data_IF_267887290210
#
_entry.id   IF_267887290210
#
_cell.length_a   1.000
_cell.length_b   1.000
_cell.length_c   1.000
_cell.angle_alpha   90.00
_cell.angle_beta   90.00
_cell.angle_gamma   90.00
#
_symmetry.space_group_name_H-M   'P 1'
#
loop_
_entity.id
_entity.type
_entity.pdbx_description
1 polymer ?
#
# COMPACT_ATOMS: atom_id res chain seq x y z
N UNK A 1 20.96 -14.06 -8.89
CA UNK A 1 19.72 -15.15 -8.78
C UNK A 1 18.36 -14.52 -8.63
N UNK A 2 17.83 -15.18 -10.08
CA UNK A 2 16.35 -14.87 -9.50
C UNK A 2 15.49 -15.50 -8.31
N UNK A 3 15.01 -14.30 -7.69
CA UNK A 3 14.42 -14.22 -6.28
C UNK A 3 13.01 -14.89 -6.59
N UNK A 4 12.53 -14.98 -8.01
CA UNK A 4 11.07 -15.71 -8.21
C UNK A 4 10.57 -17.36 -7.83
N UNK A 5 9.87 -17.58 -7.07
CA UNK A 5 8.99 -19.02 -7.17
C UNK A 5 8.05 -19.66 -7.63
N UNK A 6 8.00 -20.29 -9.02
CA UNK A 6 6.42 -20.75 -9.57
C UNK A 6 6.02 -21.50 -8.76
N UNK A 7 4.83 -21.62 -8.30
CA UNK A 7 4.63 -23.28 -7.68
C UNK A 7 4.64 -24.30 -8.66
N UNK A 8 5.05 -25.52 -8.35
CA UNK A 8 4.65 -26.68 -9.10
C UNK A 8 3.41 -27.02 -9.56
N UNK A 9 3.09 -27.31 -10.60
CA UNK A 9 1.83 -27.34 -11.44
C UNK A 9 0.89 -25.84 -11.27
N UNK A 10 1.30 -24.89 -10.69
CA UNK A 10 0.60 -23.78 -11.06
C UNK A 10 0.02 -23.69 -13.16
N UNK A 11 -1.45 -23.04 -12.20
CA UNK A 11 -1.42 -22.60 -13.99
C UNK A 11 -2.67 -21.53 -13.80
N UNK A 12 -2.77 -20.54 -14.30
CA UNK A 12 -3.75 -19.38 -14.36
C UNK A 12 -4.83 -20.05 -14.43
N UNK A 13 -6.04 -19.50 -13.59
CA UNK A 13 -7.54 -19.42 -13.79
C UNK A 13 -8.25 -19.02 -14.98
N UNK A 14 -7.90 -18.03 -15.66
CA UNK A 14 -8.21 -16.90 -16.73
C UNK A 14 -6.65 -17.13 -18.16
N UNK A 15 -7.48 -16.93 -18.64
CA UNK A 15 -6.42 -16.99 -19.82
C UNK A 15 -6.14 -15.29 -20.09
N UNK A 16 -4.94 -14.90 -20.71
CA UNK A 16 -4.50 -13.50 -20.90
C UNK A 16 -5.89 -12.51 -21.66
N UNK A 17 -6.55 -12.80 -22.43
CA UNK A 17 -7.52 -11.93 -23.20
C UNK A 17 -8.67 -12.17 -21.40
N UNK A 18 -9.30 -12.95 -21.03
CA UNK A 18 -10.46 -12.71 -19.95
C UNK A 18 -9.36 -12.39 -18.48
N UNK A 19 -7.97 -11.86 -18.55
CA UNK A 19 -7.41 -11.37 -17.16
C UNK A 19 -7.36 -9.98 -17.44
N UNK A 20 -7.20 -9.74 -18.87
CA UNK A 20 -7.63 -7.81 -19.19
C UNK A 20 -8.69 -7.59 -18.78
N UNK A 21 -9.48 -8.51 -19.24
CA UNK A 21 -11.52 -8.05 -18.58
C UNK A 21 -11.50 -8.02 -17.58
N UNK A 22 -10.95 -9.35 -16.92
CA UNK A 22 -11.01 -9.48 -15.61
C UNK A 22 -10.62 -8.04 -14.62
N UNK A 23 -8.99 -7.44 -14.70
CA UNK A 23 -8.15 -6.32 -14.53
C UNK A 23 -9.54 -5.10 -14.73
N UNK A 24 -9.83 -5.03 -15.75
CA UNK A 24 -10.73 -3.69 -15.80
C UNK A 24 -12.17 -3.81 -15.10
N UNK A 25 -12.83 -5.02 -14.85
CA UNK A 25 -13.45 -5.41 -14.14
C UNK A 25 -13.19 -4.27 -12.43
N UNK A 26 -11.81 -5.02 -11.73
CA UNK A 26 -11.53 -5.37 -10.69
C UNK A 26 -11.13 -3.54 -10.20
N UNK A 27 -10.49 -3.27 -10.84
CA UNK A 27 -10.52 -1.55 -11.13
C UNK A 27 -11.52 -0.69 -11.02
N UNK A 28 -12.48 -1.17 -11.60
CA UNK A 28 -13.41 -0.28 -11.65
C UNK A 28 -14.72 -0.15 -10.63
N UNK A 29 -15.15 -1.65 -10.36
CA UNK A 29 -15.56 -2.24 -9.14
C UNK A 29 -15.12 -2.13 -7.56
N UNK A 30 -13.86 -1.93 -7.75
CA UNK A 30 -13.48 -2.11 -6.31
C UNK A 30 -13.22 -0.22 -6.25
N UNK A 31 -12.68 0.43 -6.89
CA UNK A 31 -13.13 1.85 -6.87
C UNK A 31 -14.32 2.48 -6.18
N UNK A 32 -14.98 1.88 -6.77
CA UNK A 32 -16.61 2.68 -6.66
C UNK A 32 -17.15 1.99 -5.31
N UNK A 33 -16.70 1.01 -4.84
CA UNK A 33 -16.97 0.21 -3.41
C UNK A 33 -15.84 1.28 -2.45
N UNK A 34 -15.03 1.21 -2.78
CA UNK A 34 -13.84 2.36 -1.46
C UNK A 34 -14.33 3.47 -1.54
N UNK A 35 -14.91 3.88 -2.02
CA UNK A 35 -15.36 5.33 -2.52
C UNK A 35 -16.73 5.72 -1.56
N UNK A 36 -17.71 4.91 -2.00
CA UNK A 36 -18.30 4.54 -1.57
C UNK A 36 -18.48 4.58 0.27
N UNK A 37 -17.38 3.41 0.86
CA UNK A 37 -17.01 2.80 2.04
C UNK A 37 -16.74 4.19 2.19
N UNK A 38 -15.48 4.82 2.15
CA UNK A 38 -15.33 6.22 2.84
C UNK A 38 -15.31 7.35 2.43
N UNK A 39 -16.92 6.99 1.64
CA UNK A 39 -17.23 9.10 1.23
C UNK A 39 -15.96 10.14 0.32
N UNK A 40 -14.88 9.16 -0.54
CA UNK A 40 -14.10 9.20 -1.23
C UNK A 40 -15.13 10.08 -2.70
N UNK A 41 -14.09 11.31 -3.27
CA UNK A 41 -14.28 11.74 -4.28
C UNK A 41 -13.20 11.54 -5.27
N UNK A 42 -13.00 10.99 -6.39
CA UNK A 42 -11.90 11.28 -7.21
C UNK A 42 -11.34 12.61 -7.58
N UNK A 43 -9.48 12.55 -7.54
CA UNK A 43 -9.33 13.61 -8.04
C UNK A 43 -8.35 13.18 -8.68
N UNK A 44 -7.68 14.20 -9.81
CA UNK A 44 -6.23 14.20 -10.73
C UNK A 44 -5.16 14.03 -8.98
N UNK A 45 -3.45 13.93 -9.53
CA UNK A 45 -2.77 13.78 -9.10
C UNK A 45 -1.39 13.83 -9.70
N UNK A 46 -0.34 14.33 -9.19
CA UNK A 46 0.83 14.37 -10.04
C UNK A 46 1.71 13.56 -10.06
N UNK A 47 2.03 13.28 -11.01
CA UNK A 47 3.38 12.17 -11.48
C UNK A 47 4.63 12.59 -10.55
N UNK A 48 4.63 13.43 -10.48
CA UNK A 48 5.73 14.08 -9.80
C UNK A 48 6.07 15.81 -9.38
N UNK A 49 6.76 15.53 -8.75
CA UNK A 49 7.05 16.78 -7.76
C UNK A 49 8.11 17.74 -7.49
N UNK A 50 8.01 19.02 -7.18
CA UNK A 50 9.44 19.17 -6.93
C UNK A 50 10.25 19.20 -5.93
N UNK A 51 11.45 18.94 -6.11
CA UNK A 51 12.54 18.44 -5.25
C UNK A 51 12.52 19.36 -4.14
N UNK A 52 12.98 18.89 -2.91
CA UNK A 52 12.46 19.85 -1.52
C UNK A 52 11.55 20.43 -1.11
N UNK A 53 10.05 20.04 -2.07
CA UNK A 53 9.04 20.33 -1.46
C UNK A 53 8.87 19.94 -0.17
N UNK A 54 9.32 18.93 0.22
CA UNK A 54 8.86 18.27 1.25
C UNK A 54 7.21 16.80 0.89
N UNK A 55 7.27 17.06 -0.26
CA UNK A 55 5.74 16.20 -0.91
C UNK A 55 6.58 14.50 -1.23
N UNK A 56 7.26 14.14 -1.89
CA UNK A 56 7.64 13.30 -1.98
C UNK A 56 7.89 12.23 -0.83
N UNK A 57 7.79 11.00 -0.94
CA UNK A 57 8.34 9.76 -0.09
C UNK A 57 9.64 9.26 -0.21
N UNK A 58 10.24 9.61 1.02
CA UNK A 58 11.41 8.90 1.11
C UNK A 58 11.97 7.43 1.44
N UNK A 59 10.65 7.04 1.43
CA UNK A 59 10.19 5.36 1.81
C UNK A 59 11.66 5.19 3.21
N UNK A 60 12.18 4.51 3.02
CA UNK A 60 13.13 3.76 3.84
C UNK A 60 14.46 5.16 4.54
N UNK A 61 14.65 6.15 3.49
CA UNK A 61 15.37 6.98 3.52
C UNK A 61 17.07 6.41 2.38
N UNK A 62 16.90 5.34 1.90
CA UNK A 62 17.56 5.05 1.32
C UNK A 62 18.06 4.82 -0.24
N UNK A 63 16.57 4.62 -0.99
CA UNK A 63 15.87 4.53 -2.28
C UNK A 63 15.66 6.36 -3.18
N UNK A 64 16.32 5.88 -3.98
CA UNK A 64 16.47 7.19 -4.75
C UNK A 64 15.30 7.18 -5.52
N UNK A 65 14.63 8.78 -5.73
CA UNK A 65 13.87 9.08 -7.12
C UNK A 65 14.06 9.12 -8.21
N UNK A 66 13.38 8.76 -9.01
CA UNK A 66 14.14 8.98 -10.48
C UNK A 66 14.03 10.42 -10.42
N UNK A 67 14.76 11.57 -10.72
CA UNK A 67 14.85 12.95 -10.90
C UNK A 67 15.17 13.15 -12.70
N UNK A 68 14.48 14.35 -12.79
CA UNK A 68 14.94 15.03 -14.12
C UNK A 68 14.60 16.71 -13.55
N UNK A 69 15.91 17.38 -14.68
CA UNK A 69 15.32 18.99 -14.61
C UNK A 69 14.08 19.20 -15.21
N UNK A 70 13.56 20.96 -14.93
CA UNK A 70 12.59 20.73 -15.77
C UNK A 70 13.34 22.59 -15.97
N UNK A 71 13.73 22.74 -17.79
CA UNK A 71 14.59 24.10 -17.80
C UNK A 71 13.91 25.14 -17.36
N UNK A 72 12.10 24.98 -18.09
CA UNK A 72 11.35 25.83 -17.89
C UNK A 72 11.04 26.79 -16.69
N UNK A 73 11.27 26.24 -15.24
CA UNK A 73 10.99 26.13 -14.20
C UNK A 73 12.31 26.62 -13.34
N UNK A 74 13.89 25.87 -14.33
CA UNK A 74 15.04 26.37 -13.84
C UNK A 74 15.20 25.49 -12.05
N UNK A 75 14.76 24.46 -12.23
CA UNK A 75 14.52 23.53 -11.12
C UNK A 75 14.39 22.03 -11.31
N UNK A 76 14.54 21.05 -10.26
CA UNK A 76 14.47 19.79 -10.67
C UNK A 76 12.90 19.38 -9.92
N UNK A 77 12.55 18.31 -11.08
CA UNK A 77 11.34 17.50 -10.23
C UNK A 77 11.61 16.42 -10.24
N UNK A 78 10.80 15.21 -9.31
CA UNK A 78 10.84 13.70 -8.96
C UNK A 78 9.65 13.30 -8.95
N UNK A 79 9.82 11.69 -9.84
CA UNK A 79 8.81 11.52 -9.95
C UNK A 79 8.36 10.62 -8.42
N UNK A 80 6.84 10.37 -8.10
CA UNK A 80 6.49 10.28 -6.40
C UNK A 80 7.04 8.91 -6.42
N UNK A 81 7.22 8.85 -5.16
CA UNK A 81 7.27 7.38 -4.54
C UNK A 81 5.86 7.20 -4.19
N UNK A 82 5.47 8.22 -3.16
CA UNK A 82 3.85 7.92 -2.70
C UNK A 82 3.35 8.75 -2.83
N UNK A 83 2.46 9.43 -3.18
CA UNK A 83 1.11 10.46 -2.55
C UNK A 83 0.82 10.59 -1.08
N UNK A 84 1.21 10.20 -0.21
CA UNK A 84 1.02 10.08 1.29
C UNK A 84 0.92 11.67 1.59
N UNK A 85 2.02 12.27 1.69
CA UNK A 85 1.89 13.54 1.73
C UNK A 85 0.97 14.73 0.97
N UNK A 86 0.86 14.38 -0.26
CA UNK A 86 0.33 15.28 -1.01
C UNK A 86 -0.99 15.09 -1.01
N UNK A 87 -1.40 14.20 -0.89
CA UNK A 87 -3.17 13.56 -0.36
C UNK A 87 -3.51 14.77 0.89
N UNK A 88 -2.80 14.79 1.72
CA UNK A 88 -3.18 15.60 2.54
C UNK A 88 -3.30 16.67 2.24
N UNK A 89 -2.16 17.54 1.78
CA UNK A 89 -1.64 19.17 1.34
C UNK A 89 -2.88 19.22 -0.39
N UNK A 90 -3.53 18.29 -0.74
CA UNK A 90 -4.42 18.41 -1.69
C UNK A 90 -5.80 18.77 -0.97
N UNK A 91 -6.13 18.00 0.26
CA UNK A 91 -7.11 17.99 0.90
C UNK A 91 -7.65 19.24 1.34
N UNK A 92 -6.23 19.98 2.53
CA UNK A 92 -6.74 21.60 2.97
C UNK A 92 -6.69 22.15 1.86
N UNK A 93 -5.80 22.42 -0.05
CA UNK A 93 -5.96 23.26 -0.59
C UNK A 93 -7.73 23.14 -1.56
N UNK A 94 -8.05 21.96 -1.69
CA UNK A 94 -9.50 22.05 -2.16
C UNK A 94 -10.55 22.54 -1.27
N UNK A 95 -10.43 22.48 -0.02
CA UNK A 95 -11.24 22.57 1.46
C UNK A 95 -11.97 21.76 1.39
N UNK A 96 -11.63 20.20 1.69
CA UNK A 96 -12.24 19.41 2.41
C UNK A 96 -12.41 19.38 3.73
N UNK A 97 -13.76 18.62 4.47
CA UNK A 97 -14.48 18.51 5.34
C UNK A 97 -13.90 17.48 6.20
N UNK A 98 -14.21 17.64 7.46
CA UNK A 98 -14.39 16.43 8.43
C UNK A 98 -15.21 15.43 7.61
N UNK A 99 -14.69 14.15 7.83
CA UNK A 99 -16.00 12.87 7.07
C UNK A 99 -15.96 12.89 5.82
N UNK A 100 -15.04 13.68 4.71
CA UNK A 100 -15.06 14.12 3.03
C UNK A 100 -13.49 13.11 2.71
N UNK A 101 -13.28 12.55 2.04
CA UNK A 101 -12.10 12.46 1.39
C UNK A 101 -11.82 12.31 -0.20
N UNK A 102 -10.48 11.99 -0.55
CA UNK A 102 -10.44 12.00 -2.04
C UNK A 102 -9.49 10.51 -2.10
N UNK A 103 -9.45 10.04 -3.75
CA UNK A 103 -8.75 8.99 -3.83
C UNK A 103 -8.48 9.26 -5.59
N UNK A 104 -7.26 9.07 -5.61
CA UNK A 104 -6.61 9.39 -6.84
C UNK A 104 -5.50 7.78 -7.40
N UNK A 105 -5.43 7.49 -8.54
CA UNK A 105 -4.70 6.91 -8.93
C UNK A 105 -2.98 7.53 -8.78
N UNK A 106 -2.32 6.30 -8.15
CA UNK A 106 -1.16 6.74 -7.65
C UNK A 106 -0.20 5.79 -8.88
N UNK A 107 1.14 6.77 -9.71
CA UNK A 107 1.97 5.90 -10.39
C UNK A 107 3.23 6.37 -9.89
N UNK A 108 4.20 5.56 -9.66
CA UNK A 108 5.18 5.51 -9.16
C UNK A 108 6.41 4.77 -9.29
N UNK A 109 7.74 4.93 -9.34
CA UNK A 109 8.80 4.34 -10.02
C UNK A 109 9.86 4.06 -9.11
N UNK A 110 9.72 2.84 -8.48
CA UNK A 110 10.97 2.29 -7.31
C UNK A 110 11.86 1.83 -8.23
N UNK A 111 12.84 2.91 -8.26
CA UNK A 111 14.05 2.66 -9.39
C UNK A 111 15.20 1.54 -8.66
N UNK A 112 15.43 0.90 -7.41
CA UNK A 112 16.18 0.79 -6.56
C UNK A 112 15.13 -0.18 -5.97
N UNK A 113 14.38 -1.17 -6.26
CA UNK A 113 13.14 -2.23 -6.03
C UNK A 113 14.07 -3.53 -6.53
N UNK A 114 13.82 -4.76 -5.84
CA UNK A 114 13.98 -6.12 -5.89
C UNK A 114 13.27 -6.28 -6.32
N UNK A 115 13.36 -6.95 -7.74
CA UNK A 115 12.01 -7.64 -8.52
C UNK A 115 11.98 -8.78 -7.73
N UNK A 116 10.65 -9.47 -7.70
CA UNK A 116 10.04 -10.97 -7.41
C UNK A 116 8.67 -10.85 -7.60
N UNK A 117 7.90 -12.00 -6.72
CA UNK A 117 6.60 -12.40 -7.66
C UNK A 117 5.73 -11.58 -7.07
N UNK A 118 6.00 -10.29 -6.34
CA UNK A 118 5.26 -9.23 -6.09
C UNK A 118 5.79 -8.35 -5.98
N UNK A 119 6.73 -7.72 -6.23
CA UNK A 119 7.64 -6.53 -6.39
C UNK A 119 7.81 -6.21 -7.41
N UNK A 120 7.63 -4.96 -7.88
CA UNK A 120 8.09 -4.49 -9.65
C UNK A 120 8.12 -2.63 -9.20
N UNK A 121 9.46 -2.42 -10.15
CA UNK A 121 9.73 -0.93 -10.17
C UNK A 121 8.68 -0.38 -10.55
N UNK A 122 7.43 -0.28 -11.03
CA UNK A 122 6.07 0.19 -11.14
C UNK A 122 5.18 0.12 -10.27
N UNK A 123 5.05 0.87 -9.10
CA UNK A 123 3.96 0.79 -8.49
C UNK A 123 2.75 1.61 -8.73
N UNK A 124 1.59 0.76 -8.66
CA UNK A 124 0.29 1.47 -8.92
C UNK A 124 -0.82 0.77 -7.53
N UNK A 125 -1.33 2.16 -7.07
CA UNK A 125 -2.21 2.27 -6.35
C UNK A 125 -3.60 3.12 -6.53
N UNK A 126 -5.12 2.54 -5.18
CA UNK A 126 -5.71 3.94 -5.11
C UNK A 126 -5.25 4.33 -3.90
N UNK A 127 -4.48 5.64 -4.06
CA UNK A 127 -3.82 6.62 -3.20
C UNK A 127 -5.66 7.52 -2.41
N UNK A 128 -5.93 6.59 -1.40
CA UNK A 128 -6.75 7.62 -0.58
C UNK A 128 -6.07 8.22 0.65
N UNK A 129 -7.22 9.64 0.76
CA UNK A 129 -6.89 10.32 1.93
C UNK A 129 -8.43 10.80 2.84
N UNK A 130 -8.68 11.03 4.08
CA UNK A 130 -10.31 11.22 4.57
C UNK A 130 -9.54 12.31 5.90
N UNK A 131 -9.97 13.48 5.66
CA UNK A 131 -10.46 14.44 6.82
C UNK A 131 -11.15 13.98 7.88
N UNK A 132 -10.25 13.64 9.16
CA UNK A 132 -11.10 13.41 10.49
C UNK A 132 -10.72 14.71 11.58
N UNK A 133 -11.31 14.20 12.62
CA UNK A 133 -11.78 14.79 13.68
C UNK A 133 -11.00 14.52 14.95
N UNK A 134 -10.64 15.04 16.35
CA UNK A 134 -9.64 14.57 16.59
C UNK A 134 -9.74 13.53 17.19
N UNK A 135 -10.89 13.59 17.76
CA UNK A 135 -11.41 12.42 18.83
C UNK A 135 -11.85 10.76 18.02
N UNK A 136 -11.55 11.07 16.35
CA UNK A 136 -11.04 9.87 15.79
C UNK A 136 -9.74 9.52 15.45
N UNK A 137 -9.27 9.90 15.90
CA UNK A 137 -7.46 9.60 16.87
C UNK A 137 -7.57 8.97 17.25
N UNK A 138 -8.11 7.23 17.16
CA UNK A 138 -7.89 6.13 17.81
C UNK A 138 -7.77 5.01 17.14
N UNK A 139 -7.44 3.99 18.15
CA UNK A 139 -7.28 2.59 17.09
C UNK A 139 -8.56 2.08 16.82
N UNK A 140 -9.65 2.33 17.02
CA UNK A 140 -11.10 1.29 16.91
C UNK A 140 -11.28 2.17 15.47
N UNK A 141 -11.00 3.85 15.39
CA UNK A 141 -11.46 4.22 14.19
C UNK A 141 -10.39 4.40 13.29
N UNK A 142 -9.39 2.93 13.60
CA UNK A 142 -8.65 2.83 12.31
C UNK A 142 -9.05 1.37 12.32
N UNK A 143 -9.13 0.20 12.78
CA UNK A 143 -9.98 -1.02 12.73
C UNK A 143 -11.24 -0.80 12.11
N UNK A 144 -12.10 -0.28 12.03
CA UNK A 144 -13.30 0.41 11.56
C UNK A 144 -13.15 0.56 10.04
N UNK A 145 -12.11 1.27 9.65
CA UNK A 145 -11.61 1.87 8.56
C UNK A 145 -11.29 0.53 7.79
N UNK A 146 -10.43 -0.25 8.26
CA UNK A 146 -9.81 -1.60 7.79
C UNK A 146 -10.90 -2.63 7.41
N UNK A 147 -12.40 -2.76 8.44
CA UNK A 147 -13.55 -3.67 8.16
C UNK A 147 -13.65 -2.70 6.75
N UNK A 148 -13.89 -1.94 6.48
CA UNK A 148 -14.80 -0.89 5.49
C UNK A 148 -13.96 -1.35 4.22
N UNK A 149 -12.42 -1.32 4.26
CA UNK A 149 -12.08 -1.80 3.13
C UNK A 149 -11.68 -3.27 3.12
N UNK A 150 -11.71 -4.08 4.28
CA UNK A 150 -11.68 -5.48 3.64
C UNK A 150 -13.16 -5.84 2.87
N UNK A 151 -14.41 -5.84 3.60
CA UNK A 151 -15.38 -5.76 3.14
C UNK A 151 -15.38 -5.07 1.35
N UNK A 152 -15.10 -4.10 0.85
CA UNK A 152 -14.89 -3.54 0.01
C UNK A 152 -13.98 -4.27 -1.35
N UNK A 153 -13.12 -5.17 -0.56
CA UNK A 153 -12.35 -6.08 -1.33
C UNK A 153 -13.12 -6.95 -1.63
N UNK A 154 -13.77 -7.89 -0.40
CA UNK A 154 -14.49 -9.41 -0.64
C UNK A 154 -15.86 -8.80 -1.50
N UNK A 155 -16.47 -7.84 -1.31
CA UNK A 155 -17.39 -7.52 -2.17
C UNK A 155 -17.22 -7.37 -3.65
N UNK A 156 -15.89 -6.93 -4.11
CA UNK A 156 -15.55 -7.11 -5.44
C UNK A 156 -15.37 -8.20 -5.80
N UNK A 157 -14.67 -8.98 -4.73
CA UNK A 157 -14.06 -10.66 -5.23
C UNK A 157 -15.53 -11.24 -5.89
N UNK A 158 -16.76 -11.18 -4.71
CA UNK A 158 -18.12 -11.76 -4.99
C UNK A 158 -18.74 -11.67 -6.31
N UNK A 159 -18.31 -10.27 -6.79
CA UNK A 159 -19.12 -9.91 -7.99
C UNK A 159 -17.85 -10.62 -9.47
N UNK A 160 -16.80 -10.35 -9.11
CA UNK A 160 -15.78 -10.69 -10.14
C UNK A 160 -15.65 -12.48 -10.55
N UNK A 161 -16.36 -13.21 -8.87
CA UNK A 161 -16.38 -14.64 -8.68
C UNK A 161 -17.92 -14.83 -9.73
N UNK A 162 -18.77 -13.74 -9.93
CA UNK A 162 -19.91 -13.95 -10.65
C UNK A 162 -20.08 -14.21 -12.21
N UNK A 163 -19.45 -13.05 -12.76
CA UNK A 163 -18.60 -13.27 -14.24
C UNK A 163 -17.97 -14.03 -14.79
N UNK A 164 -16.75 -14.50 -13.76
CA UNK A 164 -15.34 -15.59 -13.99
C UNK A 164 -15.63 -16.72 -12.97
N UNK A 165 -17.01 -17.99 -13.45
CA UNK A 165 -16.97 -18.54 -12.92
C UNK A 165 -16.06 -19.68 -12.26
N UNK A 166 -14.58 -19.76 -12.96
CA UNK A 166 -13.56 -20.30 -12.91
C UNK A 166 -12.67 -19.35 -11.47
N UNK A 167 -12.95 -18.52 -11.19
CA UNK A 167 -12.59 -18.37 -9.92
C UNK A 167 -13.34 -18.66 -8.57
N UNK A 168 -14.74 -19.02 -8.89
CA UNK A 168 -15.33 -19.58 -7.96
C UNK A 168 -14.88 -20.47 -6.53
N UNK A 169 -14.56 -21.51 -7.23
CA UNK A 169 -13.47 -22.32 -6.23
C UNK A 169 -12.50 -22.27 -5.66
N UNK A 170 -11.66 -21.35 -6.29
CA UNK A 170 -10.38 -21.04 -6.04
C UNK A 170 -9.90 -20.37 -5.23
N UNK A 171 -10.94 -18.74 -5.43
CA UNK A 171 -10.75 -17.48 -4.39
C UNK A 171 -11.58 -17.15 -3.37
N UNK A 172 -11.08 -17.48 -2.26
CA UNK A 172 -11.61 -17.37 -0.86
C UNK A 172 -11.17 -16.51 -0.24
N UNK A 173 -11.50 -15.41 0.04
CA UNK A 173 -11.57 -14.37 1.03
C UNK A 173 -12.34 -13.96 2.45
N UNK A 174 -11.57 -14.37 3.52
CA UNK A 174 -12.29 -14.26 4.95
C UNK A 174 -12.37 -12.36 4.77
N UNK A 175 -13.88 -12.46 5.59
CA UNK A 175 -14.50 -10.81 5.53
C UNK A 175 -13.69 -10.48 7.12
N UNK A 176 -13.45 -11.52 7.91
CA UNK A 176 -13.24 -11.88 9.72
C UNK A 176 -11.88 -11.25 9.54
N UNK A 177 -11.56 -10.01 9.98
CA UNK A 177 -10.47 -9.35 10.22
C UNK A 177 -9.14 -9.97 11.59
N UNK A 178 -8.20 -10.50 11.76
CA UNK A 178 -7.25 -11.04 12.64
C UNK A 178 -6.87 -9.67 13.21
N UNK A 179 -7.08 -8.69 14.09
CA UNK A 179 -5.93 -7.58 14.39
C UNK A 179 -5.17 -7.68 15.74
N UNK A 180 -3.70 -7.61 15.13
CA UNK A 180 -2.77 -7.83 15.97
C UNK A 180 -1.70 -6.82 16.23
N UNK A 181 -0.90 -6.28 16.67
CA UNK A 181 0.20 -5.05 17.33
C UNK A 181 1.46 -6.12 16.64
N UNK A 182 2.31 -5.41 16.05
CA UNK A 182 3.87 -5.93 15.89
C UNK A 182 4.34 -6.70 17.19
N UNK A 183 4.11 -5.61 18.08
CA UNK A 183 4.58 -5.91 19.65
C UNK A 183 4.03 -7.73 19.74
N UNK A 184 2.88 -7.74 19.81
CA UNK A 184 2.12 -9.09 20.10
C UNK A 184 2.39 -10.00 19.02
N UNK A 185 2.58 -9.96 17.69
CA UNK A 185 3.28 -10.80 16.88
C UNK A 185 4.85 -11.52 17.61
N UNK A 186 5.46 -10.04 17.64
CA UNK A 186 7.21 -10.82 18.19
C UNK A 186 6.53 -11.62 19.13
N UNK A 187 5.78 -11.04 20.56
CA UNK A 187 5.70 -11.67 21.67
C UNK A 187 5.21 -13.53 21.59
N UNK A 188 4.33 -13.57 20.00
CA UNK A 188 3.81 -15.03 19.69
C UNK A 188 4.67 -15.45 19.03
N UNK A 189 5.53 -15.05 18.31
CA UNK A 189 6.70 -15.95 17.24
C UNK A 189 8.08 -15.19 17.21
N UNK A 190 8.69 -15.23 18.91
CA UNK A 190 9.97 -14.51 19.07
C UNK A 190 11.04 -15.24 17.85
N UNK A 191 11.43 -15.84 17.77
CA UNK A 191 12.32 -16.24 17.19
C UNK A 191 12.17 -16.84 15.16
N UNK A 192 11.09 -15.98 15.11
CA UNK A 192 10.52 -15.54 13.70
C UNK A 192 11.34 -14.13 13.29
N UNK A 193 11.63 -14.41 11.76
CA UNK A 193 11.57 -12.99 10.98
C UNK A 193 10.67 -11.62 11.18
N UNK A 194 10.69 -10.72 11.01
CA UNK A 194 9.44 -10.21 10.53
C UNK A 194 8.39 -10.87 9.30
N UNK A 195 8.82 -11.03 8.42
CA UNK A 195 7.82 -11.97 7.43
C UNK A 195 7.29 -13.15 7.73
N UNK A 196 8.17 -13.86 8.67
CA UNK A 196 8.27 -15.51 9.04
C UNK A 196 6.76 -15.00 9.98
N UNK A 197 6.70 -13.83 10.60
CA UNK A 197 5.24 -13.75 11.78
C UNK A 197 4.48 -13.50 10.78
N UNK A 198 4.45 -12.47 9.95
CA UNK A 198 3.35 -12.21 8.99
C UNK A 198 2.81 -13.74 8.46
N UNK A 199 3.75 -14.12 8.11
CA UNK A 199 3.26 -15.55 7.14
C UNK A 199 2.53 -16.19 7.90
N UNK A 200 3.16 -16.74 9.21
CA UNK A 200 2.37 -17.64 10.09
C UNK A 200 1.29 -17.29 10.81
N UNK A 201 0.93 -15.75 10.84
CA UNK A 201 -0.41 -15.53 11.19
C UNK A 201 -1.11 -15.22 10.12
N UNK A 202 -0.86 -14.55 8.96
CA UNK A 202 -1.42 -14.74 7.79
C UNK A 202 -2.24 -16.47 7.18
N UNK A 203 -0.97 -17.34 7.64
CA UNK A 203 -1.64 -18.57 7.50
C UNK A 203 -2.85 -19.12 7.95
N UNK A 204 -2.94 -18.66 9.26
CA UNK A 204 -3.65 -19.04 10.53
C UNK A 204 -5.36 -18.30 10.28
N UNK A 205 -5.13 -17.44 10.19
CA UNK A 205 -6.20 -15.96 10.06
C UNK A 205 -6.67 -15.67 8.44
N UNK A 206 -6.43 -15.47 7.40
CA UNK A 206 -6.76 -15.62 6.57
C UNK A 206 -6.45 -13.90 5.79
N UNK A 207 -7.38 -13.34 6.81
CA UNK A 207 -7.47 -11.87 6.70
C UNK A 207 -7.32 -11.10 7.32
N UNK A 208 -5.68 -10.08 7.51
CA UNK A 208 -5.45 -9.91 8.98
C UNK A 208 -4.85 -8.20 8.78
N UNK A 209 -4.76 -7.91 9.67
CA UNK A 209 -4.58 -6.40 10.15
C UNK A 209 -3.22 -6.34 11.17
N UNK A 210 -2.04 -6.07 10.77
CA UNK A 210 -0.75 -5.68 11.56
C UNK A 210 -0.76 -4.34 11.85
N UNK A 211 -0.90 -4.10 13.19
CA UNK A 211 -0.81 -2.41 13.78
C UNK A 211 0.35 -2.24 14.33
N UNK A 212 0.72 -0.70 14.34
CA UNK A 212 1.67 0.00 15.09
C UNK A 212 3.13 -0.41 14.61
N UNK A 213 3.51 -0.37 13.60
CA UNK A 213 4.59 -0.70 12.57
C UNK A 213 5.65 0.71 12.84
N UNK A 214 6.73 0.61 12.83
CA UNK A 214 7.85 1.49 12.78
C UNK A 214 8.46 1.66 14.00
N UNK A 215 7.82 1.52 15.18
CA UNK A 215 8.67 1.89 16.73
C UNK A 215 9.69 0.91 16.28
N UNK A 216 10.55 0.68 18.36
CA UNK A 216 11.24 -0.40 18.16
C UNK A 216 10.30 -1.16 19.25
N UNK A 217 10.52 -2.47 18.98
CA UNK A 217 9.69 -3.13 20.10
C UNK A 217 11.07 -3.92 20.83
N UNK A 218 10.28 -5.10 21.74
CA UNK A 218 11.08 -5.15 22.92
C UNK A 218 12.06 -5.37 22.62
N UNK A 219 12.55 -6.14 21.36
CA UNK A 219 13.83 -6.89 20.92
C UNK A 219 14.93 -5.84 20.52
N UNK A 220 14.36 -4.37 20.73
CA UNK A 220 15.12 -3.32 19.74
C UNK A 220 15.31 -3.03 18.35
N UNK A 221 14.68 -3.92 17.91
CA UNK A 221 14.53 -3.80 16.12
C UNK A 221 13.20 -3.49 16.12
N UNK A 222 12.69 -2.83 14.85
CA UNK A 222 11.37 -2.39 14.54
C UNK A 222 11.11 -3.84 13.87
N UNK A 223 9.34 -3.74 13.39
CA UNK A 223 9.22 -4.98 13.15
C UNK A 223 9.40 -4.58 11.41
N UNK A 224 8.93 -3.14 10.93
CA UNK A 224 9.31 -3.00 9.46
C UNK A 224 9.81 -1.55 9.82
N UNK A 225 10.45 -1.14 8.62
CA UNK A 225 10.55 0.07 8.21
C UNK A 225 9.46 1.49 7.91
N UNK A 226 9.52 2.48 8.44
CA UNK A 226 8.48 2.99 8.02
C UNK A 226 8.53 4.50 8.30
N UNK A 227 8.77 6.11 7.19
CA UNK A 227 8.69 6.95 6.87
C UNK A 227 8.48 7.87 8.07
N UNK A 228 9.17 8.56 9.16
CA UNK A 228 8.36 8.90 9.86
C UNK A 228 7.34 10.13 9.64
N UNK A 229 6.61 10.76 8.72
CA UNK A 229 6.88 11.94 8.23
C UNK A 229 5.52 11.65 7.72
N UNK A 230 4.49 11.01 7.75
CA UNK A 230 3.28 10.63 7.04
C UNK A 230 2.24 10.13 8.46
N UNK A 231 2.49 8.38 8.40
CA UNK A 231 1.89 7.85 9.47
C UNK A 231 2.64 8.13 11.20
N UNK A 232 1.06 8.16 12.13
CA UNK A 232 1.60 8.14 13.27
C UNK A 232 1.66 6.59 13.64
N UNK A 233 3.19 6.19 14.08
CA UNK A 233 3.80 4.67 14.30
C UNK A 233 2.45 3.96 15.43
N UNK A 234 2.08 4.84 15.95
CA UNK A 234 1.16 4.36 16.58
C UNK A 234 -0.44 4.13 16.62
N UNK A 235 -0.77 4.58 15.09
CA UNK A 235 -1.90 4.57 14.49
C UNK A 235 -2.72 4.09 13.26
N UNK A 236 -1.44 3.51 12.76
CA UNK A 236 -1.36 3.01 11.39
C UNK A 236 -1.02 1.15 11.28
N UNK A 237 -1.24 0.80 10.04
CA UNK A 237 -1.41 -0.92 9.91
C UNK A 237 -1.22 -1.23 8.96
N UNK A 238 -0.80 -2.50 8.34
CA UNK A 238 -0.56 -2.95 6.98
C UNK A 238 -1.98 -3.84 7.13
N UNK A 239 -2.70 -4.39 5.76
CA UNK A 239 -3.48 -4.96 5.59
C UNK A 239 -3.20 -6.19 4.47
N UNK A 240 -3.25 -7.21 5.16
CA UNK A 240 -2.65 -8.48 4.71
C UNK A 240 -3.83 -9.78 4.31
N UNK A 241 -3.41 -10.13 3.28
CA UNK A 241 -4.15 -11.51 2.67
C UNK A 241 -3.27 -12.86 2.51
N UNK A 242 -3.80 -13.86 2.79
CA UNK A 242 -3.40 -14.97 2.91
C UNK A 242 -3.41 -15.35 1.11
N UNK A 243 -2.04 -15.09 0.83
CA UNK A 243 -2.48 -15.85 -1.02
C UNK A 243 -1.57 -17.16 -1.21
N UNK A 244 -2.95 -17.87 -1.15
CA UNK A 244 -2.68 -19.40 -1.58
C UNK A 244 -1.81 -19.49 -2.62
N UNK A 245 -1.63 -18.83 -4.03
CA UNK A 245 -0.89 -19.74 -5.06
C UNK A 245 0.28 -19.40 -4.82
N UNK A 246 0.97 -18.52 -3.85
CA UNK A 246 2.53 -18.18 -3.36
C UNK A 246 2.83 -18.80 -1.68
N UNK A 247 1.67 -19.30 -0.82
CA UNK A 247 2.06 -19.61 0.18
C UNK A 247 2.45 -18.42 1.21
N UNK A 248 2.09 -17.27 1.13
CA UNK A 248 2.42 -16.12 1.07
C UNK A 248 1.25 -15.40 2.07
N UNK A 249 2.00 -14.70 2.83
CA UNK A 249 0.99 -13.24 3.25
C UNK A 249 1.53 -12.72 2.36
N UNK A 250 0.31 -11.64 1.39
CA UNK A 250 0.06 -10.87 0.49
C UNK A 250 -0.26 -9.24 1.23
N UNK A 251 0.51 -8.38 1.53
CA UNK A 251 0.67 -6.89 1.69
C UNK A 251 -0.25 -6.56 0.78
N UNK A 252 -1.44 -6.01 0.97
CA UNK A 252 -2.66 -5.35 0.25
C UNK A 252 -2.32 -3.50 0.54
N UNK A 253 -2.55 -3.25 1.60
CA UNK A 253 -2.63 -1.75 1.95
C UNK A 253 -1.64 -1.47 2.79
N UNK A 254 -1.00 -0.25 2.97
CA UNK A 254 -0.67 0.74 4.38
C UNK A 254 -1.33 1.54 4.47
N UNK A 255 -1.89 1.78 5.42
CA UNK A 255 -2.75 3.20 5.95
C UNK A 255 -2.15 3.28 7.40
N UNK A 256 -2.69 4.93 7.93
CA UNK A 256 -2.75 4.97 8.59
C UNK A 256 -3.44 6.66 9.10
N UNK A 257 -3.72 6.18 10.78
CA UNK A 257 -4.30 7.88 10.92
C UNK A 257 -2.56 8.67 10.79
N UNK A 258 -2.68 10.15 10.13
CA UNK A 258 -1.53 10.87 9.49
C UNK A 258 -0.87 11.57 10.99
N UNK A 259 0.42 11.23 11.22
CA UNK A 259 0.95 12.38 12.01
C UNK A 259 0.41 13.86 12.75
N UNK A 260 -0.05 13.79 13.99
CA UNK A 260 0.08 15.38 14.35
C UNK A 260 1.11 16.02 14.66
N UNK A 261 1.22 17.33 15.04
CA UNK A 261 2.56 18.02 14.91
C UNK A 261 3.62 17.46 16.42
N UNK A 262 2.72 16.64 17.04
CA UNK A 262 3.97 16.35 18.28
C UNK A 262 4.23 14.72 18.16
N UNK A 263 3.25 13.96 16.66
CA UNK A 263 3.69 12.64 16.54
C UNK A 263 4.68 13.35 15.24
N UNK A 264 4.71 13.60 14.67
CA UNK A 264 5.75 14.33 13.64
C UNK A 264 7.06 14.67 14.20
N UNK A 265 7.16 15.47 15.26
CA UNK A 265 8.79 16.20 16.19
C UNK A 265 9.11 14.39 16.71
N UNK A 266 8.26 13.88 17.16
CA UNK A 266 8.94 12.72 18.06
C UNK A 266 9.79 11.60 16.66
N UNK A 267 8.64 11.59 15.54
CA UNK A 267 9.24 10.44 14.99
C UNK A 267 10.39 11.24 14.05
N UNK A 268 10.26 12.38 13.67
CA UNK A 268 11.93 13.07 13.30
C UNK A 268 12.54 13.16 14.01
N UNK A 269 12.75 12.80 15.66
CA UNK A 269 14.01 12.70 15.99
C UNK A 269 14.34 11.77 15.92
N UNK A 270 13.09 10.07 16.39
CA UNK A 270 13.57 9.27 16.49
C UNK A 270 14.15 8.59 15.50
N UNK A 271 13.83 8.79 13.65
CA UNK A 271 14.20 8.84 12.94
C UNK A 271 15.76 8.84 12.48
N UNK A 272 16.42 10.34 13.23
CA UNK A 272 17.02 10.93 12.77
C UNK A 272 17.44 12.13 11.87
N UNK A 273 15.98 12.43 11.40
CA UNK A 273 16.07 13.43 10.32
C UNK A 273 15.55 14.91 10.68
N UNK A 274 15.92 15.69 12.03
CA UNK A 274 14.58 16.71 12.50
C UNK A 274 14.72 17.53 11.60
N UNK A 275 15.98 17.91 10.43
CA UNK A 275 15.67 18.96 9.93
C UNK A 275 14.40 19.04 8.45
N UNK A 276 13.99 17.78 8.40
CA UNK A 276 12.97 17.54 7.43
C UNK A 276 11.78 18.42 8.03
N UNK A 277 11.56 19.25 8.95
CA UNK A 277 10.73 19.81 9.96
C UNK A 277 10.75 21.49 9.14
N UNK A 278 12.35 21.79 8.67
CA UNK A 278 12.31 23.19 7.71
C UNK A 278 11.53 22.84 6.26
N UNK A 279 11.40 21.85 5.65
CA UNK A 279 10.54 21.43 4.46
C UNK A 279 9.31 21.92 4.52
N UNK A 280 8.72 22.97 3.14
CA UNK A 280 7.32 23.46 2.77
C UNK A 280 6.21 22.48 4.06
N UNK A 281 5.89 21.62 3.46
CA UNK A 281 5.17 20.74 3.92
C UNK A 281 4.73 20.41 5.51
N UNK A 282 6.20 20.13 5.64
CA UNK A 282 6.45 20.01 7.41
C UNK A 282 6.11 21.40 8.18
N UNK A 283 6.33 22.15 7.65
CA UNK A 283 5.87 23.51 8.59
C UNK A 283 4.64 23.88 8.27
N UNK A 284 3.80 23.75 7.23
CA UNK A 284 2.45 23.46 7.22
C UNK A 284 1.59 22.83 8.07
N UNK A 285 2.61 21.27 8.65
CA UNK A 285 1.87 20.55 9.58
C UNK A 285 1.89 21.23 10.74
N UNK A 286 3.35 21.36 11.57
CA UNK A 286 3.54 21.66 12.50
C UNK A 286 3.13 23.18 13.07
N UNK A 287 2.79 23.99 12.19
CA UNK A 287 1.52 25.19 11.97
C UNK A 287 0.09 24.91 12.34
N UNK A 288 0.04 23.83 12.22
CA UNK A 288 -1.56 23.67 12.32
C UNK A 288 -2.52 24.15 11.06
N UNK A 289 -1.65 24.51 10.08
CA UNK A 289 -2.66 24.36 8.89
C UNK A 289 -3.07 23.42 8.42
N UNK A 290 -2.34 22.44 7.94
CA UNK A 290 -2.67 21.01 7.32
C UNK A 290 -3.79 20.54 8.15
N UNK A 291 -5.06 19.66 7.73
CA UNK A 291 -6.34 18.85 8.76
C UNK A 291 -5.60 18.03 9.25
N UNK A 292 -6.20 17.20 10.40
CA UNK A 292 -5.82 16.19 10.66
C UNK A 292 -6.67 15.12 9.76
N UNK A 293 -6.11 13.90 9.38
CA UNK A 293 -6.47 12.89 7.79
C UNK A 293 -6.07 11.59 8.87
N UNK A 294 -7.11 11.03 8.08
CA UNK A 294 -6.55 9.26 7.59
C UNK A 294 -6.39 8.86 6.55
N UNK A 295 -5.35 7.60 5.77
CA UNK A 295 -4.97 7.66 4.85
C UNK A 295 -4.51 6.27 4.66
N UNK A 296 -4.32 5.93 3.10
CA UNK A 296 -3.67 4.99 2.45
C UNK A 296 -3.25 4.67 1.71
N UNK A 297 -2.32 3.59 0.94
CA UNK A 297 -2.74 2.92 -0.31
C UNK A 297 -2.95 1.90 -0.54
N UNK A 298 -3.55 1.08 -1.66
CA UNK A 298 -3.94 -0.39 -2.00
C UNK A 298 -3.50 -0.12 -3.15
N UNK A 299 -2.87 -1.42 -3.64
CA UNK A 299 -2.15 -2.03 -4.44
C UNK A 299 -2.97 -2.09 -6.02
N UNK A 300 -3.01 -1.74 -6.56
CA UNK A 300 -4.04 -1.70 -7.73
C UNK A 300 -3.42 -3.37 -8.13
N UNK A 301 -2.33 -3.44 -8.58
CA UNK A 301 -1.57 -4.56 -9.33
C UNK A 301 -2.21 -6.06 -7.99
N UNK A 302 -1.66 -5.36 -6.83
CA UNK A 302 -1.78 -6.50 -5.88
C UNK A 302 -3.34 -7.25 -5.82
N UNK A 303 -3.85 -6.27 -5.81
CA UNK A 303 -5.36 -6.62 -5.30
C UNK A 303 -5.76 -7.78 -6.86
N UNK A 304 -5.40 -7.25 -8.16
CA UNK A 304 -5.82 -8.25 -9.24
C UNK A 304 -5.05 -9.37 -9.04
N UNK A 305 -3.79 -9.39 -8.51
CA UNK A 305 -2.95 -11.14 -8.75
C UNK A 305 -3.99 -11.47 -7.04
N UNK A 306 -4.68 -10.90 -6.25
CA UNK A 306 -5.20 -11.63 -5.16
C UNK A 306 -6.23 -12.69 -5.59
N UNK A 307 -7.24 -10.98 -6.58
CA UNK A 307 -8.87 -11.54 -6.71
C UNK A 307 -8.79 -12.69 -7.81
N UNK A 308 -7.17 -12.81 -8.81
CA UNK A 308 -7.49 -13.17 -9.79
C UNK A 308 -6.36 -14.75 -9.97
N UNK A 309 -5.87 -15.10 -8.46
CA UNK A 309 -4.81 -16.27 -7.79
C UNK A 309 -3.46 -16.01 -9.18
N UNK A 310 -2.69 -15.17 -9.03
CA UNK A 310 -1.72 -14.81 -10.02
C UNK A 310 -0.86 -15.39 -9.11
N UNK A 311 0.20 -16.02 -9.81
CA UNK A 311 1.57 -16.08 -9.08
C UNK A 311 2.28 -15.38 -9.48
N UNK A 312 2.69 -14.38 -10.17
CA UNK A 312 3.60 -13.69 -10.14
C UNK A 312 2.69 -12.22 -10.66
N UNK A 313 3.22 -10.92 -10.28
CA UNK A 313 2.81 -9.36 -10.36
C UNK A 313 2.48 -8.93 -12.00
N UNK A 314 4.06 -9.69 -12.89
CA UNK A 314 3.84 -9.45 -14.22
C UNK A 314 2.20 -9.77 -14.96
N UNK A 315 1.99 -11.00 -14.34
CA UNK A 315 0.53 -11.50 -14.75
C UNK A 315 -0.61 -10.31 -14.85
N UNK A 316 -0.59 -9.67 -14.07
CA UNK A 316 -1.42 -8.38 -13.98
C UNK A 316 -1.35 -7.10 -14.08
N UNK A 317 0.49 -6.88 -14.39
CA UNK A 317 0.86 -5.46 -15.06
C UNK A 317 1.71 -5.40 -16.04
N UNK A 318 2.34 -4.28 -16.89
CA UNK A 318 3.13 -4.08 -18.16
C UNK A 318 4.02 -3.85 -16.88
N UNK A 319 5.35 -4.53 -16.80
CA UNK A 319 6.42 -3.64 -16.42
C UNK A 319 7.63 -4.38 -17.09
N UNK A 320 9.26 -3.71 -16.47
CA UNK A 320 10.10 -4.34 -16.83
C UNK A 320 10.98 -5.62 -16.29
N UNK A 321 11.40 -6.62 -17.12
CA UNK A 321 11.69 -8.05 -15.88
C UNK A 321 12.92 -8.62 -16.51
N UNK A 322 13.83 -9.03 -15.49
CA UNK A 322 15.28 -9.42 -15.66
C UNK A 322 15.04 -10.55 -16.75
N UNK A 323 16.12 -11.19 -17.64
CA UNK A 323 16.00 -12.24 -18.49
C UNK A 323 15.61 -13.52 -17.79
N UNK A 324 16.06 -13.58 -16.84
CA UNK A 324 16.18 -14.90 -16.10
C UNK A 324 14.71 -14.95 -15.14
N UNK A 325 13.65 -13.95 -14.46
CA UNK A 325 12.41 -13.62 -14.68
C UNK A 325 11.73 -14.11 -15.92
N UNK A 326 12.17 -13.54 -16.85
CA UNK A 326 11.03 -14.09 -18.41
C UNK A 326 11.37 -15.45 -18.55
N UNK A 327 12.34 -15.89 -18.44
CA UNK A 327 12.77 -17.64 -18.63
C UNK A 327 11.89 -18.16 -17.42
N UNK A 328 12.06 -17.89 -16.11
CA UNK A 328 11.46 -18.51 -15.46
C UNK A 328 10.17 -18.44 -15.54
N UNK A 329 9.05 -17.85 -15.55
CA UNK A 329 7.81 -17.69 -15.94
C UNK A 329 7.66 -18.47 -17.20
N UNK A 330 8.21 -18.24 -18.53
CA UNK A 330 7.82 -18.79 -19.35
C UNK A 330 8.15 -20.74 -19.42
N UNK A 331 9.24 -21.12 -18.31
CA UNK A 331 9.42 -22.76 -18.33
C UNK A 331 8.38 -22.89 -17.62
N UNK A 332 7.77 -22.16 -16.95
CA UNK A 332 6.38 -22.39 -16.19
C UNK A 332 5.09 -22.45 -16.73
N UNK A 333 4.99 -22.25 -17.88
CA UNK A 333 3.95 -21.59 -18.25
C UNK A 333 2.85 -20.55 -17.74
N UNK A 334 4.17 -19.39 -17.19
CA UNK A 334 3.35 -17.92 -16.84
C UNK A 334 3.58 -17.10 -18.03
N UNK A 335 2.56 -16.34 -18.63
CA UNK A 335 2.30 -15.42 -19.06
C UNK A 335 2.17 -14.56 -18.58
N UNK A 336 3.63 -13.59 -18.81
CA UNK A 336 3.45 -11.92 -18.63
C UNK A 336 2.89 -10.83 -19.42
N UNK A 337 2.60 -10.58 -18.82
CA UNK A 337 1.64 -8.76 -19.50
C UNK A 337 2.99 -7.86 -20.74
#
# INVERSE_FOLDING_TARGET
MSHITIPEGYQSLLGLYDTQKAIGLIKTIFQEKLCMALHLKRVTAPLFVMQGSGLNDDLNGVERPVAFDVPSLNEQAEVVHSLAKWKRYALYKYGFRPGQGIVTDMNAVRRDEELDNLHSIYVDQWDWERVITADQRTLEFLQETVWDIVDAVCATSDELRWKFPELKNNIHLDREVAFITTQELEDRYPDFTPKQRENAFAKEHGTVCIMQIGGRLKSGQPHDGRAPDYDDWTLNCDILFWHKPLDCALELSSMGIRVDADALRRQLDAAGCPKRAELPFHKLLLDGTLPLTMGGGIGQSRLCMLLLGKAHVGEVQVSLWDDATVQACRNSGVELL
#
